data_IF_138689402182
#
_entry.id   IF_138689402182
#
_cell.length_a   1.000
_cell.length_b   1.000
_cell.length_c   1.000
_cell.angle_alpha   90.00
_cell.angle_beta   90.00
_cell.angle_gamma   90.00
#
_symmetry.space_group_name_H-M   'P 1'
#
loop_
_entity.id
_entity.type
_entity.pdbx_description
1 polymer ?
#
# COMPACT_ATOMS: atom_id res chain seq x y z
N UNK A 1 -14.26 5.79 -32.81
CA UNK A 1 -13.06 6.31 -32.17
C UNK A 1 -12.30 5.72 -30.91
N UNK A 2 -11.04 5.87 -30.80
CA UNK A 2 -10.92 4.91 -29.81
C UNK A 2 -10.83 5.58 -28.38
N UNK A 3 -11.45 5.16 -28.07
CA UNK A 3 -11.73 6.55 -26.60
C UNK A 3 -10.10 6.64 -25.58
N UNK A 4 -9.36 7.96 -25.58
CA UNK A 4 -8.25 8.16 -24.93
C UNK A 4 -9.01 7.58 -23.61
N UNK A 5 -7.93 6.77 -23.22
CA UNK A 5 -7.69 6.22 -21.69
C UNK A 5 -7.32 7.79 -20.56
N UNK A 6 -7.93 8.26 -19.84
CA UNK A 6 -7.74 8.89 -18.76
C UNK A 6 -7.18 8.25 -17.73
N UNK A 7 -5.92 9.47 -16.99
CA UNK A 7 -5.25 8.64 -15.89
C UNK A 7 -4.65 9.86 -15.10
N UNK A 8 -4.87 9.12 -13.65
CA UNK A 8 -4.39 9.98 -12.73
C UNK A 8 -3.88 9.79 -11.91
N UNK A 9 -2.61 10.55 -11.87
CA UNK A 9 -1.25 10.20 -11.10
C UNK A 9 -1.19 10.74 -9.59
N UNK A 10 -1.00 10.03 -8.53
CA UNK A 10 -0.71 10.73 -6.65
C UNK A 10 0.33 10.59 -6.45
N UNK A 11 1.61 11.09 -6.14
CA UNK A 11 2.85 11.02 -5.92
C UNK A 11 3.21 12.02 -5.17
N UNK A 12 4.18 12.44 -4.59
CA UNK A 12 4.97 12.99 -3.83
C UNK A 12 6.16 13.85 -4.35
N UNK A 13 6.70 13.08 -5.62
CA UNK A 13 7.75 13.10 -6.36
C UNK A 13 7.05 14.14 -7.62
N UNK A 14 7.14 15.08 -7.46
CA UNK A 14 6.73 16.48 -8.64
C UNK A 14 7.53 16.15 -10.31
N UNK A 15 8.78 15.74 -9.89
CA UNK A 15 9.67 15.69 -10.67
C UNK A 15 9.26 14.38 -11.71
N UNK A 16 9.02 13.46 -10.83
CA UNK A 16 8.14 12.17 -11.76
C UNK A 16 7.06 12.45 -12.28
N UNK A 17 5.76 13.15 -11.72
CA UNK A 17 4.65 13.95 -12.21
C UNK A 17 4.78 14.61 -13.47
N UNK A 18 5.82 15.52 -13.85
CA UNK A 18 6.21 16.27 -14.83
C UNK A 18 6.75 15.25 -15.47
N UNK A 19 7.62 14.97 -15.42
CA UNK A 19 8.39 13.30 -16.76
C UNK A 19 7.29 12.33 -16.83
N UNK A 20 6.11 11.87 -16.19
CA UNK A 20 5.16 11.59 -16.48
C UNK A 20 3.93 11.79 -17.68
N UNK A 21 3.88 13.34 -17.17
CA UNK A 21 3.28 14.07 -18.00
C UNK A 21 3.62 14.76 -19.56
N UNK A 22 4.72 14.60 -19.41
CA UNK A 22 5.67 14.89 -20.49
C UNK A 22 5.94 13.63 -21.57
N UNK A 23 5.66 12.29 -21.13
CA UNK A 23 5.62 11.62 -21.76
C UNK A 23 4.31 10.98 -22.13
N UNK A 24 3.50 10.84 -21.43
CA UNK A 24 2.23 10.74 -21.53
C UNK A 24 1.75 11.46 -23.06
N UNK A 25 2.18 12.61 -22.70
CA UNK A 25 1.36 13.82 -23.77
C UNK A 25 2.19 13.21 -25.58
N UNK A 26 2.88 12.34 -25.53
CA UNK A 26 3.22 12.02 -27.10
C UNK A 26 2.42 10.57 -27.09
N UNK A 27 1.87 9.82 -26.46
CA UNK A 27 0.73 9.06 -26.45
C UNK A 27 -0.65 9.64 -26.71
N UNK A 28 -1.38 8.83 -28.04
CA UNK A 28 -2.18 9.16 -28.37
C UNK A 28 -3.72 8.55 -27.88
N UNK A 29 -3.32 7.45 -27.02
CA UNK A 29 -4.67 6.39 -26.34
C UNK A 29 -4.68 7.03 -25.12
N UNK A 30 -3.30 7.29 -24.38
CA UNK A 30 -3.60 7.51 -23.06
C UNK A 30 -3.42 9.37 -22.79
N UNK A 31 -3.94 9.70 -21.90
CA UNK A 31 -3.76 11.15 -20.99
C UNK A 31 -3.38 11.03 -19.45
N UNK A 32 -2.86 11.75 -18.71
CA UNK A 32 -2.87 12.08 -17.58
C UNK A 32 -3.72 13.41 -17.39
N UNK A 33 -4.32 13.33 -17.07
CA UNK A 33 -5.75 14.16 -16.81
C UNK A 33 -5.54 15.02 -15.33
N UNK A 34 -5.25 14.50 -14.38
CA UNK A 34 -4.75 15.18 -12.96
C UNK A 34 -3.83 14.33 -12.10
N UNK A 35 -2.91 15.48 -11.90
CA UNK A 35 -1.56 15.02 -10.61
C UNK A 35 -2.49 15.40 -9.03
N UNK A 36 -1.54 14.87 -8.47
CA UNK A 36 -2.03 15.20 -7.21
C UNK A 36 -0.81 15.05 -5.92
N UNK A 37 -0.55 15.12 -5.12
CA UNK A 37 0.76 14.88 -3.99
C UNK A 37 0.28 14.11 -3.11
N UNK A 38 -1.61 13.66 -2.62
CA UNK A 38 -1.81 13.07 -2.19
C UNK A 38 -3.24 12.50 -2.34
N UNK A 39 -3.84 11.18 -1.70
CA UNK A 39 -5.26 10.67 -2.11
C UNK A 39 -6.46 12.08 -1.62
N UNK A 40 -6.07 12.60 -0.47
CA UNK A 40 -7.64 13.77 -0.27
C UNK A 40 -7.34 14.48 -1.09
N UNK A 41 -5.95 15.20 -1.36
CA UNK A 41 -5.78 16.17 -2.58
C UNK A 41 -6.64 15.65 -3.74
N UNK A 42 -6.12 14.64 -4.47
CA UNK A 42 -6.88 13.94 -5.63
C UNK A 42 -8.53 14.10 -5.38
N UNK A 43 -9.00 13.41 -4.06
CA UNK A 43 -10.10 13.10 -4.12
C UNK A 43 -11.59 14.33 -4.06
N UNK A 44 -10.48 16.08 -3.47
CA UNK A 44 -11.44 17.02 -3.77
C UNK A 44 -11.09 17.67 -5.54
N UNK A 45 -10.71 17.12 -6.00
CA UNK A 45 -10.70 17.30 -7.68
C UNK A 45 -11.74 16.60 -7.92
N UNK A 46 -12.38 16.94 -9.30
CA UNK A 46 -13.55 16.50 -10.26
C UNK A 46 -12.70 16.46 -11.44
N UNK A 47 -12.66 14.96 -12.46
CA UNK A 47 -12.12 14.52 -13.45
C UNK A 47 -12.71 13.72 -14.10
N UNK A 48 -12.04 13.24 -15.59
CA UNK A 48 -12.39 11.72 -16.40
C UNK A 48 -12.17 10.98 -16.19
N UNK A 49 -11.06 11.01 -14.93
CA UNK A 49 -9.71 9.72 -14.98
C UNK A 49 -10.63 8.86 -14.13
N UNK A 50 -10.13 7.54 -13.92
CA UNK A 50 -10.77 6.59 -13.89
C UNK A 50 -10.20 5.48 -13.07
N UNK A 51 -8.52 5.36 -13.93
CA UNK A 51 -7.41 4.68 -12.93
C UNK A 51 -6.60 5.76 -12.61
N UNK A 52 -6.07 5.35 -11.47
CA UNK A 52 -5.57 5.67 -10.42
C UNK A 52 -4.06 5.18 -10.75
N UNK A 53 -2.96 5.53 -10.70
CA UNK A 53 -1.51 5.64 -10.44
C UNK A 53 -1.12 6.02 -9.25
N UNK A 54 -0.83 4.91 -8.32
CA UNK A 54 -0.64 5.40 -6.97
C UNK A 54 0.35 4.99 -6.48
N UNK A 55 1.11 6.34 -5.83
CA UNK A 55 2.78 5.47 -5.09
C UNK A 55 2.03 5.07 -3.42
N UNK A 56 3.10 3.94 -2.60
CA UNK A 56 2.67 3.83 -1.81
C UNK A 56 3.51 4.99 -0.39
N UNK A 57 4.55 5.51 -0.96
CA UNK A 57 5.02 6.65 0.08
C UNK A 57 4.56 8.32 -0.54
N UNK A 58 4.06 8.19 -0.28
CA UNK A 58 3.24 9.93 -0.27
C UNK A 58 4.37 10.97 0.21
N UNK A 59 4.84 10.28 1.41
CA UNK A 59 5.00 10.99 2.70
C UNK A 59 4.28 12.18 3.69
N UNK A 60 3.10 11.93 3.46
CA UNK A 60 2.15 12.76 3.62
C UNK A 60 1.48 11.69 5.68
N UNK A 61 1.72 10.98 5.60
CA UNK A 61 1.76 9.67 6.59
C UNK A 61 0.17 9.25 7.03
N UNK A 62 -0.12 8.93 5.82
CA UNK A 62 -1.32 8.28 5.14
C UNK A 62 -1.00 6.73 5.30
N UNK A 63 -1.53 5.88 5.82
CA UNK A 63 -1.49 4.30 5.54
C UNK A 63 -1.93 4.56 3.55
N UNK A 64 -0.60 3.85 3.20
CA UNK A 64 -0.84 2.78 1.89
C UNK A 64 -2.24 1.80 1.40
N UNK A 65 -2.33 1.05 2.55
CA UNK A 65 -3.52 0.34 2.29
C UNK A 65 -4.59 1.06 2.47
N UNK A 66 -4.85 2.12 3.35
CA UNK A 66 -6.50 2.74 3.58
C UNK A 66 -6.29 3.71 2.41
N UNK A 67 -5.14 4.15 1.73
CA UNK A 67 -5.54 4.70 0.50
C UNK A 67 -6.14 4.23 -0.57
N UNK A 68 -5.73 3.02 -1.05
CA UNK A 68 -5.79 2.39 -2.10
C UNK A 68 -7.12 1.82 -1.82
N UNK A 69 -8.12 1.18 -0.61
CA UNK A 69 -9.12 1.15 -0.02
C UNK A 69 -9.94 2.51 -0.23
N UNK A 70 -9.56 3.65 0.02
CA UNK A 70 -10.56 5.05 -0.35
C UNK A 70 -10.68 5.15 -1.69
N UNK A 71 -9.68 5.15 -2.58
CA UNK A 71 -9.96 5.34 -4.36
C UNK A 71 -10.62 4.10 -4.59
N UNK A 72 -10.60 2.59 -4.44
CA UNK A 72 -11.26 1.84 -4.84
C UNK A 72 -12.97 1.96 -4.50
N UNK A 73 -13.46 2.41 -3.13
CA UNK A 73 -14.76 2.60 -2.92
C UNK A 73 -15.05 4.08 -3.42
N UNK A 74 -14.31 4.95 -3.83
CA UNK A 74 -15.13 6.11 -4.36
C UNK A 74 -14.97 5.57 -6.36
N UNK A 75 -14.69 4.04 -6.43
CA UNK A 75 -14.88 3.79 -8.13
C UNK A 75 -13.88 3.64 -8.67
N UNK A 76 -12.23 4.72 -8.65
CA UNK A 76 -11.41 4.25 -9.20
C UNK A 76 -10.56 2.65 -9.15
N UNK A 77 -10.17 3.22 -10.68
CA UNK A 77 -9.25 1.38 -10.46
C UNK A 77 -7.75 1.79 -10.28
N UNK A 78 -7.58 1.35 -9.33
CA UNK A 78 -6.01 1.72 -8.76
C UNK A 78 -4.80 0.83 -9.03
N UNK A 79 -3.58 1.23 -9.77
CA UNK A 79 -2.75 0.62 -10.13
C UNK A 79 -1.68 1.52 -9.08
N UNK A 80 -1.00 0.37 -8.84
CA UNK A 80 0.10 0.97 -7.70
C UNK A 80 1.44 0.95 -8.40
N UNK A 81 2.31 2.00 -8.15
CA UNK A 81 3.21 2.40 -8.79
C UNK A 81 4.75 2.65 -7.85
N UNK A 82 5.50 2.29 -7.38
CA UNK A 82 6.46 2.28 -6.23
C UNK A 82 7.69 1.85 -6.41
N UNK A 83 8.67 2.29 -5.71
CA UNK A 83 10.30 2.19 -5.89
C UNK A 83 10.61 0.61 -4.82
N UNK A 84 9.76 0.10 -3.86
CA UNK A 84 10.11 -0.69 -3.71
C UNK A 84 9.11 -1.81 -3.44
N UNK A 85 9.09 -3.12 -4.00
CA UNK A 85 8.17 -3.82 -3.86
C UNK A 85 8.39 -4.70 -2.50
N UNK A 86 7.47 -4.00 -1.44
CA UNK A 86 7.76 -4.92 -0.53
C UNK A 86 6.29 -5.68 -0.07
N UNK A 87 6.76 -7.70 -0.52
CA UNK A 87 5.57 -8.36 -0.60
C UNK A 87 4.18 -8.42 0.46
N UNK A 88 4.69 -7.58 1.36
CA UNK A 88 3.35 -7.42 2.23
C UNK A 88 2.35 -6.45 1.90
N UNK A 89 3.10 -4.99 1.07
CA UNK A 89 2.16 -4.28 0.87
C UNK A 89 1.99 -4.57 -0.37
N UNK A 90 1.87 -5.56 -1.19
CA UNK A 90 1.36 -5.85 -2.23
C UNK A 90 -0.06 -6.70 -2.28
N UNK A 91 0.71 -7.72 -1.28
CA UNK A 91 -0.94 -8.65 -1.10
C UNK A 91 -1.78 -7.73 -0.34
N UNK A 92 -1.64 -6.72 0.54
CA UNK A 92 -2.34 -5.71 1.58
C UNK A 92 -3.52 -4.77 0.32
N UNK A 93 -2.62 -4.27 -0.53
CA UNK A 93 -2.75 -3.68 -1.29
C UNK A 93 -4.19 -4.42 -2.46
N UNK A 94 -3.44 -5.61 -2.93
CA UNK A 94 -4.29 -6.26 -3.69
C UNK A 94 -5.92 -6.61 -3.21
N UNK A 95 -5.92 -6.48 -1.73
CA UNK A 95 -7.03 -7.07 -0.87
C UNK A 95 -7.76 -5.85 -0.70
N UNK A 96 -7.12 -4.71 -0.81
CA UNK A 96 -7.66 -3.18 -0.49
C UNK A 96 -8.43 -2.71 -1.79
N UNK A 97 -8.10 -3.71 -3.01
CA UNK A 97 -8.64 -3.42 -4.13
C UNK A 97 -7.67 -2.83 -5.63
N UNK A 98 -6.20 -2.93 -5.09
CA UNK A 98 -5.22 -2.69 -6.42
C UNK A 98 -5.38 -3.53 -7.26
N UNK A 99 -5.57 -2.91 -8.73
CA UNK A 99 -5.71 -4.63 -9.39
C UNK A 99 -4.60 -4.47 -9.91
N UNK A 100 -3.27 -3.87 -10.37
CA UNK A 100 -2.22 -3.90 -11.27
C UNK A 100 -1.35 -3.25 -9.64
N UNK A 101 0.18 -3.75 -10.53
CA UNK A 101 1.63 -3.31 -9.64
C UNK A 101 2.89 -3.49 -10.67
N UNK A 102 3.10 -1.92 -10.66
CA UNK A 102 4.18 -1.67 -11.31
C UNK A 102 5.68 -1.05 -10.46
N UNK A 103 6.26 -1.19 -10.51
CA UNK A 103 7.65 -1.12 -10.03
C UNK A 103 8.16 0.56 -10.62
N UNK A 104 8.44 1.64 -10.26
CA UNK A 104 8.80 2.72 -10.14
C UNK A 104 10.28 2.60 -11.02
N UNK A 105 10.77 0.89 -11.45
CA UNK A 105 12.29 1.51 -12.39
C UNK A 105 11.87 0.35 -13.49
N UNK A 106 10.38 0.09 -13.84
CA UNK A 106 9.98 0.05 -15.17
C UNK A 106 9.70 1.01 -16.29
N UNK A 107 10.09 0.49 -17.42
CA UNK A 107 10.26 0.82 -18.14
C UNK A 107 8.28 1.44 -18.90
N UNK A 108 8.54 3.11 -18.92
CA UNK A 108 7.09 3.28 -19.17
C UNK A 108 6.65 3.27 -20.00
N UNK A 109 6.93 2.34 -21.45
CA UNK A 109 6.03 1.48 -21.99
C UNK A 109 5.30 0.36 -21.77
N UNK A 110 5.93 -0.48 -20.83
CA UNK A 110 5.47 -1.43 -20.21
C UNK A 110 4.09 -0.75 -19.14
N UNK A 111 4.44 0.72 -18.27
CA UNK A 111 3.17 0.72 -17.99
C UNK A 111 2.48 1.48 -18.87
N UNK A 112 2.38 1.83 -19.31
CA UNK A 112 1.29 1.96 -20.80
C UNK A 112 0.54 0.51 -21.23
N UNK A 113 1.29 -0.45 -21.12
CA UNK A 113 0.70 -1.54 -21.72
C UNK A 113 0.07 -1.96 -20.23
N UNK A 114 0.40 -2.31 -19.33
CA UNK A 114 -0.72 -1.76 -17.78
C UNK A 114 -1.62 -1.20 -18.13
N UNK A 115 -1.54 -0.05 -18.11
CA UNK A 115 -2.78 1.11 -18.17
C UNK A 115 -3.92 0.35 -19.18
N UNK A 116 -3.50 0.50 -20.85
CA UNK A 116 -4.27 -0.46 -21.74
C UNK A 116 -5.01 -1.88 -21.35
N UNK A 117 -4.12 -2.87 -20.95
CA UNK A 117 -4.98 -4.05 -20.15
C UNK A 117 -5.95 -3.33 -19.24
N UNK A 118 -6.04 -2.46 -18.24
CA UNK A 118 -6.62 -2.04 -16.80
C UNK A 118 -7.65 -1.54 -17.67
N UNK A 119 -7.53 -0.79 -18.63
CA UNK A 119 -8.80 0.09 -19.19
C UNK A 119 -9.25 -0.99 -20.31
N UNK A 120 -9.00 -2.00 -20.23
CA UNK A 120 -9.94 -3.14 -21.08
C UNK A 120 -10.51 -4.15 -19.95
N UNK A 121 -10.19 -4.05 -18.67
CA UNK A 121 -11.16 -4.25 -17.59
C UNK A 121 -10.12 -5.87 -17.40
N UNK A 122 -9.01 -6.20 -17.68
CA UNK A 122 -8.18 -7.41 -17.55
C UNK A 122 -7.07 -6.65 -16.34
N UNK A 123 -7.13 -7.76 -15.31
CA UNK A 123 -5.90 -7.40 -14.15
C UNK A 123 -4.76 -7.85 -14.70
N UNK A 124 -3.75 -7.58 -15.49
CA UNK A 124 -2.71 -7.63 -15.57
C UNK A 124 -1.43 -8.17 -14.21
N UNK A 125 -1.54 -9.07 -14.49
CA UNK A 125 -0.79 -9.81 -13.91
C UNK A 125 0.99 -9.64 -14.57
N UNK A 126 1.81 -8.69 -13.76
CA UNK A 126 3.08 -8.37 -14.72
C UNK A 126 3.81 -9.55 -13.83
N UNK A 127 4.73 -9.84 -14.66
CA UNK A 127 5.59 -11.11 -14.19
C UNK A 127 6.40 -11.01 -12.92
N UNK A 128 6.69 -9.39 -12.81
CA UNK A 128 7.12 -9.30 -11.36
C UNK A 128 5.77 -9.29 -10.07
N UNK A 129 4.52 -9.25 -10.22
CA UNK A 129 3.23 -8.88 -9.50
C UNK A 129 3.33 -10.42 -9.35
N UNK A 130 3.21 -11.62 -10.79
CA UNK A 130 2.89 -12.96 -10.90
C UNK A 130 3.90 -13.81 -9.58
N UNK A 131 5.46 -13.25 -9.86
CA UNK A 131 6.55 -13.97 -9.19
C UNK A 131 5.91 -13.51 -7.60
N UNK A 132 6.13 -12.20 -7.39
CA UNK A 132 6.09 -12.22 -5.94
C UNK A 132 4.44 -12.77 -5.17
N UNK A 133 3.30 -12.90 -6.18
CA UNK A 133 2.31 -13.70 -5.71
C UNK A 133 2.53 -15.37 -5.66
N UNK A 134 3.36 -15.48 -6.11
CA UNK A 134 3.42 -16.73 -5.99
C UNK A 134 4.63 -17.11 -5.14
N UNK A 135 5.36 -16.62 -4.51
CA UNK A 135 6.39 -16.84 -3.62
C UNK A 135 5.35 -16.52 -2.37
N UNK A 136 4.17 -15.86 -2.04
CA UNK A 136 3.46 -16.00 -1.01
C UNK A 136 3.39 -17.80 -0.65
N UNK A 137 4.73 -18.51 -0.21
CA UNK A 137 5.05 -19.55 0.26
C UNK A 137 4.55 -19.33 1.75
N UNK A 138 3.66 -18.63 2.13
CA UNK A 138 3.48 -18.51 3.87
C UNK A 138 1.70 -18.22 3.76
N UNK A 139 1.70 -19.67 4.07
CA UNK A 139 0.30 -20.32 3.91
C UNK A 139 -0.56 -20.17 5.49
N UNK A 140 0.72 -19.53 6.44
CA UNK A 140 0.23 -19.04 8.04
C UNK A 140 0.36 -17.26 7.93
N UNK A 141 0.27 -16.45 7.39
CA UNK A 141 0.28 -15.47 7.40
C UNK A 141 -1.19 -14.55 8.38
N UNK A 142 -1.05 -14.33 9.79
CA UNK A 142 -2.15 -13.87 10.81
C UNK A 142 -2.41 -12.44 10.01
N UNK A 143 -4.00 -12.96 9.56
CA UNK A 143 -4.78 -11.70 9.54
C UNK A 143 -4.97 -10.42 10.30
N UNK A 144 -4.13 -9.65 10.53
CA UNK A 144 -4.13 -8.70 11.55
C UNK A 144 -4.56 -7.71 11.28
N UNK A 145 -5.59 -7.18 12.11
CA UNK A 145 -6.43 -5.72 11.92
C UNK A 145 -5.21 -5.15 11.76
N UNK A 146 -5.30 -3.33 11.66
CA UNK A 146 -4.75 -2.51 11.60
C UNK A 146 -4.56 -2.06 12.57
N UNK A 147 -5.25 -1.90 13.73
CA UNK A 147 -5.15 -1.69 14.83
C UNK A 147 -4.10 -2.84 15.78
N UNK A 148 -4.56 -3.68 15.27
CA UNK A 148 -3.31 -5.14 16.27
C UNK A 148 -2.32 -4.96 15.51
N UNK A 149 -1.81 -4.56 14.34
CA UNK A 149 -0.65 -4.17 13.56
C UNK A 149 0.21 -3.21 14.45
N UNK A 150 -0.70 -2.00 14.60
CA UNK A 150 0.29 -0.53 14.59
C UNK A 150 0.05 -1.15 16.69
N UNK A 151 -0.49 -1.52 17.28
CA UNK A 151 -0.16 -1.92 18.94
C UNK A 151 1.33 -3.08 18.41
N UNK A 152 0.77 -4.26 17.82
CA UNK A 152 2.03 -5.03 17.27
C UNK A 152 3.59 -4.82 17.16
N UNK A 153 3.60 -3.47 16.13
CA UNK A 153 4.76 -3.14 15.86
C UNK A 153 5.29 -2.39 16.91
N UNK A 154 4.63 -1.39 17.67
CA UNK A 154 5.08 0.02 18.51
C UNK A 154 5.62 -1.09 19.72
N UNK A 155 4.60 -1.88 20.15
CA UNK A 155 5.11 -3.11 21.34
C UNK A 155 6.44 -3.89 20.84
N UNK A 156 6.68 -4.78 19.80
CA UNK A 156 7.76 -5.20 19.77
C UNK A 156 8.74 -4.61 19.38
N UNK A 157 8.97 -3.05 19.47
CA UNK A 157 10.11 -1.93 19.12
C UNK A 157 10.24 -1.53 20.34
N UNK A 158 9.97 -2.30 21.31
CA UNK A 158 10.83 -2.21 22.72
C UNK A 158 9.36 -1.36 23.91
N UNK A 159 8.46 -0.48 23.10
CA UNK A 159 8.09 -0.05 24.04
C UNK A 159 7.22 -0.85 25.06
N UNK A 160 7.06 -0.43 26.45
CA UNK A 160 6.18 -0.27 27.41
C UNK A 160 4.56 -0.81 26.98
N UNK A 161 3.06 -1.42 27.49
CA UNK A 161 2.10 -1.34 27.14
C UNK A 161 1.69 0.25 27.90
N UNK A 162 1.87 0.99 29.10
CA UNK A 162 1.55 2.33 28.73
C UNK A 162 2.15 3.28 27.63
N UNK A 163 3.30 3.05 27.38
CA UNK A 163 3.47 3.83 26.25
C UNK A 163 3.04 3.65 25.13
N UNK A 164 2.96 2.64 24.42
CA UNK A 164 1.83 2.04 23.51
C UNK A 164 0.80 2.73 23.68
N UNK A 165 0.10 2.55 24.61
CA UNK A 165 -1.50 3.48 25.47
C UNK A 165 -1.47 5.08 24.78
N UNK A 166 -0.23 5.39 25.27
CA UNK A 166 -0.23 6.74 25.54
C UNK A 166 -0.23 7.12 24.08
N UNK A 167 0.88 6.66 23.50
CA UNK A 167 1.14 6.60 21.76
C UNK A 167 0.05 6.73 20.91
N UNK A 168 -0.85 6.16 21.19
CA UNK A 168 -2.25 5.45 20.53
C UNK A 168 -3.00 5.83 20.41
N UNK A 169 -3.46 6.54 22.29
CA UNK A 169 -4.54 7.35 22.35
C UNK A 169 -5.87 6.13 22.58
N UNK A 170 -5.24 4.74 23.34
CA UNK A 170 -5.79 4.34 24.01
C UNK A 170 -5.51 3.57 25.74
N UNK A 171 -6.14 2.86 26.04
CA UNK A 171 -5.95 2.54 27.43
C UNK A 171 -4.91 0.77 27.10
N UNK A 172 -4.32 1.05 28.62
CA UNK A 172 -3.37 -0.47 28.60
C UNK A 172 -3.82 -1.37 28.60
N UNK A 173 -5.03 -1.23 28.57
CA UNK A 173 -5.70 -3.13 28.69
C UNK A 173 -6.46 -3.09 27.23
N UNK A 174 -6.68 -1.86 26.58
CA UNK A 174 -6.62 -2.36 25.08
C UNK A 174 -5.86 -2.70 24.76
N UNK A 175 -4.19 -1.92 25.02
CA UNK A 175 -2.93 -2.18 24.45
C UNK A 175 -3.28 -4.01 24.66
N UNK A 176 -3.48 -4.75 25.70
CA UNK A 176 -3.19 -5.77 26.41
C UNK A 176 -3.97 -6.99 25.42
N UNK A 177 -5.73 -5.91 25.16
CA UNK A 177 -6.65 -6.63 24.58
C UNK A 177 -5.91 -7.50 23.08
N UNK A 178 -5.46 -6.26 22.27
CA UNK A 178 -4.56 -6.48 20.59
C UNK A 178 -3.62 -7.00 20.62
N UNK A 179 -2.64 -7.13 21.42
CA UNK A 179 -1.63 -7.93 22.36
C UNK A 179 -2.29 -9.83 22.01
N UNK A 180 -2.88 -9.48 22.64
CA UNK A 180 -3.50 -10.91 22.80
C UNK A 180 -4.50 -11.66 21.64
N UNK A 181 -5.07 -10.73 21.38
CA UNK A 181 -5.49 -11.21 19.50
C UNK A 181 -4.63 -11.26 18.75
N UNK A 182 -3.65 -10.39 18.72
CA UNK A 182 -2.49 -10.45 17.54
C UNK A 182 -2.14 -11.83 17.83
N UNK A 183 -1.29 -12.69 19.16
CA UNK A 183 -0.75 -13.42 19.54
C UNK A 183 -1.60 -14.83 19.22
N UNK A 184 -2.74 -14.69 19.53
CA UNK A 184 -3.54 -15.71 19.12
C UNK A 184 -3.71 -16.13 17.20
N UNK A 185 -3.86 -14.76 16.48
CA UNK A 185 -3.70 -14.99 15.72
C UNK A 185 -2.78 -15.81 14.69
N UNK A 186 -1.49 -14.96 15.19
CA UNK A 186 0.10 -15.89 15.20
C UNK A 186 0.08 -17.47 15.42
N UNK A 187 -0.49 -17.41 16.27
CA UNK A 187 -0.74 -19.33 16.99
C UNK A 187 -1.48 -20.11 15.83
N UNK A 188 -2.75 -19.48 15.66
CA UNK A 188 -3.63 -20.25 14.11
C UNK A 188 -2.69 -19.69 12.97
N UNK A 189 -1.99 -18.97 12.56
CA UNK A 189 -0.86 -19.50 11.85
C UNK A 189 0.30 -20.53 11.81
N UNK A 190 0.11 -21.14 12.94
CA UNK A 190 1.37 -22.17 12.79
C UNK A 190 2.67 -20.79 13.61
N UNK A 191 3.11 -20.00 13.78
CA UNK A 191 4.18 -18.90 14.32
C UNK A 191 4.03 -18.40 15.57
N UNK A 192 3.64 -18.99 16.77
CA UNK A 192 3.50 -18.76 17.74
C UNK A 192 4.49 -17.58 18.53
N UNK A 193 4.08 -16.59 19.39
CA UNK A 193 4.30 -15.48 19.81
C UNK A 193 4.75 -16.21 21.46
N UNK A 194 5.81 -16.98 21.64
CA UNK A 194 6.31 -17.31 23.08
C UNK A 194 6.59 -16.17 23.91
N UNK A 195 7.73 -15.84 23.74
CA UNK A 195 8.12 -14.70 24.55
C UNK A 195 8.23 -13.37 23.79
N UNK A 196 8.73 -12.32 24.90
CA UNK A 196 8.53 -10.56 23.96
C UNK A 196 9.43 -10.41 22.91
N UNK A 197 10.69 -10.88 22.96
CA UNK A 197 11.85 -10.70 21.58
C UNK A 197 10.84 -11.42 20.34
N UNK A 198 9.91 -12.36 20.60
CA UNK A 198 9.40 -12.73 19.10
C UNK A 198 8.65 -11.96 18.90
N UNK A 199 8.19 -10.83 19.06
CA UNK A 199 7.25 -9.43 18.61
C UNK A 199 7.93 -8.69 17.71
N UNK A 200 9.45 -8.53 17.79
CA UNK A 200 10.37 -8.27 17.01
C UNK A 200 10.79 -8.84 15.73
N UNK A 201 10.68 -10.34 16.21
CA UNK A 201 10.98 -11.11 15.25
C UNK A 201 10.01 -11.53 14.13
N UNK A 202 8.81 -11.50 14.61
CA UNK A 202 7.14 -11.51 13.59
C UNK A 202 7.03 -10.15 12.78
N UNK A 203 7.62 -9.27 13.41
CA UNK A 203 7.90 -8.01 12.80
C UNK A 203 8.44 -7.71 11.52
N UNK A 204 10.16 -8.26 11.93
CA UNK A 204 10.90 -8.36 10.91
C UNK A 204 10.77 -9.29 9.54
N UNK A 205 9.94 -10.28 10.41
CA UNK A 205 10.03 -11.61 8.79
C UNK A 205 8.78 -10.86 8.35
N UNK A 206 7.61 -10.67 8.99
CA UNK A 206 6.63 -9.77 8.16
C UNK A 206 6.48 -8.86 7.40
N UNK A 207 7.36 -8.17 7.91
CA UNK A 207 7.49 -6.50 7.13
C UNK A 207 6.99 -5.14 7.82
N UNK A 208 6.64 -5.65 9.01
CA UNK A 208 5.62 -4.62 9.83
C UNK A 208 6.50 -3.82 10.40
N UNK A 209 6.23 -2.35 10.49
CA UNK A 209 7.19 -1.31 11.11
C UNK A 209 8.50 -0.94 10.03
N UNK A 210 8.36 -1.12 8.86
CA UNK A 210 9.05 -0.32 8.15
C UNK A 210 8.27 1.19 8.13
N UNK A 211 6.99 1.43 8.79
CA UNK A 211 7.09 2.98 8.70
C UNK A 211 8.13 3.83 9.24
N UNK A 212 8.24 4.80 8.84
CA UNK A 212 9.37 6.15 9.27
C UNK A 212 8.64 6.52 10.82
N UNK A 213 9.83 6.29 11.48
CA UNK A 213 10.30 6.49 13.08
C UNK A 213 9.89 8.17 12.57
N UNK A 214 8.83 8.83 13.02
CA UNK A 214 8.70 10.38 13.03
C UNK A 214 9.93 10.75 13.78
N UNK A 215 10.14 12.03 13.74
CA UNK A 215 11.41 12.75 14.36
C UNK A 215 11.18 12.57 15.74
N UNK A 216 11.93 12.63 16.75
CA UNK A 216 11.52 13.04 18.10
C UNK A 216 11.04 14.55 18.25
N UNK A 217 10.14 15.15 18.89
CA UNK A 217 10.06 16.10 19.39
C UNK A 217 10.94 17.41 20.07
#
# INVERSE_FOLDING_TARGET
>A
MDTVIEVAAIDNDQMLLEGMSTWMAKLTDIRLAATATSVTEFLSQTGPARIVLLDLNLEDFSDPVANVGLLASAGFTVIVVTVVPDLSYILATTEAGAVAYVPKTTNLTVLADVIRSVARGESPLTTEHAFWLGRDDRPNRPGLTPREREVLVAYGRGMTVDAVGRRLGISPTTVSTHLKRAKQKYAEAGRPIRHRGHYGDRIREDGLGRERLLPPD
#
